data_IF_638305717724
#
_entry.id   IF_638305717724
#
_cell.length_a   1.000
_cell.length_b   1.000
_cell.length_c   1.000
_cell.angle_alpha   90.00
_cell.angle_beta   90.00
_cell.angle_gamma   90.00
#
_symmetry.space_group_name_H-M   'P 1'
#
loop_
_entity.id
_entity.type
_entity.pdbx_description
1 polymer ?
#
# COMPACT_ATOMS: atom_id res chain seq x y z
N UNK A 1 7.78 61.12 -17.49
CA UNK A 1 6.07 59.88 -17.77
C UNK A 1 6.03 58.69 -17.59
N UNK A 2 5.14 58.44 -17.26
CA UNK A 2 5.24 56.94 -16.85
C UNK A 2 4.82 56.11 -18.42
N UNK A 3 5.82 55.73 -19.14
CA UNK A 3 5.66 54.93 -19.94
C UNK A 3 5.19 54.39 -20.33
N UNK A 4 4.51 52.84 -19.50
CA UNK A 4 4.07 51.94 -19.64
C UNK A 4 2.77 52.24 -19.37
N UNK A 5 1.53 53.69 -19.03
CA UNK A 5 0.50 54.20 -19.17
C UNK A 5 0.54 54.60 -19.99
N UNK A 6 1.41 55.83 -20.79
CA UNK A 6 0.77 55.88 -22.39
C UNK A 6 0.78 54.78 -23.37
N UNK A 7 2.49 53.89 -23.56
CA UNK A 7 1.96 53.04 -24.16
C UNK A 7 0.41 52.00 -23.88
N UNK A 8 0.03 52.04 -22.76
CA UNK A 8 -1.34 51.42 -22.11
C UNK A 8 -2.13 52.23 -22.55
N UNK A 9 -2.19 53.18 -22.66
CA UNK A 9 -3.91 54.74 -23.63
C UNK A 9 -3.71 54.38 -24.88
N UNK A 10 -2.44 54.02 -25.47
CA UNK A 10 -2.44 54.15 -26.84
C UNK A 10 -3.22 52.79 -27.19
N UNK A 11 -3.05 51.46 -26.51
CA UNK A 11 -3.23 50.40 -27.03
C UNK A 11 -4.40 50.35 -26.82
N UNK A 12 -5.32 51.08 -25.83
CA UNK A 12 -6.31 50.70 -25.23
C UNK A 12 -7.63 51.82 -26.37
N UNK A 13 -6.92 52.66 -27.06
CA UNK A 13 -7.37 53.54 -27.69
C UNK A 13 -8.32 52.73 -28.96
N UNK A 14 -9.70 53.37 -29.25
CA UNK A 14 -10.37 52.57 -30.25
C UNK A 14 -10.82 54.07 -31.46
N UNK A 15 -10.85 53.20 -32.74
CA UNK A 15 -11.03 54.39 -33.92
C UNK A 15 -12.38 55.42 -33.50
N UNK A 16 -13.36 54.67 -32.97
CA UNK A 16 -14.28 55.41 -32.31
C UNK A 16 -14.24 57.24 -31.64
N UNK A 17 -13.52 56.29 -30.29
CA UNK A 17 -12.78 57.57 -29.55
C UNK A 17 -12.11 58.63 -30.22
N UNK A 18 -10.95 58.45 -31.47
CA UNK A 18 -10.56 59.18 -32.02
C UNK A 18 -11.12 60.38 -33.04
N UNK A 19 -12.44 59.32 -33.86
CA UNK A 19 -13.58 60.54 -34.85
C UNK A 19 -14.06 61.12 -33.41
N UNK A 20 -14.29 60.72 -32.22
CA UNK A 20 -15.11 61.82 -31.52
C UNK A 20 -14.47 63.05 -31.29
N UNK A 21 -12.85 63.04 -30.48
CA UNK A 21 -11.79 63.57 -30.29
C UNK A 21 -11.85 64.35 -31.08
N UNK A 22 -12.39 65.83 -30.20
CA UNK A 22 -11.92 67.13 -31.10
C UNK A 22 -13.19 67.54 -32.43
N UNK A 23 -13.91 66.37 -32.33
CA UNK A 23 -14.55 66.49 -33.90
C UNK A 23 -13.91 66.44 -34.51
N UNK A 24 -12.95 65.60 -35.03
CA UNK A 24 -11.76 64.87 -36.03
C UNK A 24 -12.63 64.32 -37.22
N UNK A 25 -13.50 62.99 -36.86
CA UNK A 25 -13.96 62.94 -38.03
C UNK A 25 -15.14 63.80 -39.02
N UNK A 26 -15.51 64.69 -38.05
CA UNK A 26 -16.61 66.18 -38.69
C UNK A 26 -15.41 66.79 -39.41
N UNK A 27 -14.40 67.12 -38.71
CA UNK A 27 -13.00 67.73 -39.71
C UNK A 27 -12.79 67.59 -40.95
N UNK A 28 -11.89 66.02 -41.20
CA UNK A 28 -11.59 65.54 -42.06
C UNK A 28 -12.87 65.44 -42.80
N UNK A 29 -14.05 65.41 -43.09
CA UNK A 29 -14.64 64.98 -43.51
C UNK A 29 -15.21 66.59 -44.56
N UNK A 30 -14.97 67.43 -43.70
CA UNK A 30 -15.00 68.95 -43.91
C UNK A 30 -13.92 69.05 -44.93
N UNK A 31 -12.94 68.74 -44.74
CA UNK A 31 -11.66 69.34 -45.41
C UNK A 31 -10.86 70.63 -43.89
N UNK A 32 -11.21 70.69 -43.04
CA UNK A 32 -11.34 71.78 -42.09
C UNK A 32 -9.87 70.74 -41.13
N UNK A 33 -9.47 70.01 -41.58
CA UNK A 33 -7.85 69.84 -40.96
C UNK A 33 -6.87 70.77 -41.09
N UNK A 34 -6.66 71.54 -40.93
CA UNK A 34 -5.62 72.87 -41.11
C UNK A 34 -4.25 72.51 -40.13
N UNK A 35 -3.30 73.86 -40.58
CA UNK A 35 -1.85 73.64 -39.66
C UNK A 35 -2.29 74.05 -37.94
N UNK A 36 -3.51 75.11 -38.01
CA UNK A 36 -3.91 75.24 -36.83
C UNK A 36 -4.44 74.08 -35.99
N UNK A 37 -5.28 73.21 -36.45
CA UNK A 37 -5.79 71.78 -36.07
C UNK A 37 -4.47 70.88 -35.91
N UNK A 38 -3.33 70.69 -36.41
CA UNK A 38 -1.94 70.13 -36.16
C UNK A 38 -1.59 71.41 -35.41
N UNK A 39 -1.20 72.11 -35.06
CA UNK A 39 -0.74 72.94 -33.91
C UNK A 39 -1.37 72.77 -32.95
N UNK A 40 -2.64 72.66 -32.77
CA UNK A 40 -3.05 71.79 -31.58
C UNK A 40 -3.13 70.58 -31.16
N UNK A 41 -3.15 70.03 -31.94
CA UNK A 41 -2.38 68.48 -31.74
C UNK A 41 -1.20 68.74 -31.03
N UNK A 42 -0.20 69.14 -31.22
CA UNK A 42 1.42 69.20 -30.78
C UNK A 42 1.55 69.88 -29.74
N UNK A 43 0.70 71.00 -29.36
CA UNK A 43 -0.01 71.55 -28.18
C UNK A 43 -0.28 70.64 -27.26
N UNK A 44 -1.43 69.95 -27.38
CA UNK A 44 -1.84 68.52 -26.78
C UNK A 44 -0.54 67.83 -26.39
N UNK A 45 0.10 67.61 -27.22
CA UNK A 45 1.10 66.21 -26.85
C UNK A 45 2.09 66.82 -26.49
N UNK A 46 2.76 68.01 -26.41
CA UNK A 46 3.57 68.74 -25.88
C UNK A 46 3.52 68.89 -24.51
N UNK A 47 2.28 69.27 -23.83
CA UNK A 47 2.38 70.19 -22.40
C UNK A 47 1.49 69.39 -21.40
N UNK A 48 2.52 68.63 -20.52
CA UNK A 48 2.21 67.37 -19.60
C UNK A 48 1.61 68.22 -18.05
N UNK A 49 1.23 69.33 -18.41
CA UNK A 49 0.92 69.92 -17.34
C UNK A 49 -0.74 70.33 -17.03
N UNK A 50 -1.28 70.55 -18.04
CA UNK A 50 -2.66 71.06 -18.78
C UNK A 50 -3.43 69.87 -18.86
N UNK A 51 -2.95 68.94 -20.03
CA UNK A 51 -3.89 67.57 -20.48
C UNK A 51 -3.18 66.04 -19.84
N UNK A 52 -4.42 65.51 -19.79
CA UNK A 52 -4.39 63.81 -19.05
C UNK A 52 -3.23 63.32 -19.98
N UNK A 53 -3.00 62.29 -19.57
CA UNK A 53 -1.63 61.04 -20.67
C UNK A 53 -2.93 60.39 -21.63
N UNK A 54 -4.40 60.37 -21.36
CA UNK A 54 -5.64 59.74 -22.02
C UNK A 54 -5.43 60.78 -23.02
N UNK A 55 -5.66 62.19 -22.56
CA UNK A 55 -5.75 63.41 -23.80
C UNK A 55 -4.91 63.40 -25.00
N UNK A 56 -3.24 63.12 -24.41
CA UNK A 56 -2.24 63.40 -25.00
C UNK A 56 -1.79 62.29 -25.83
N UNK A 57 -2.55 60.96 -25.40
CA UNK A 57 -2.55 59.95 -26.42
C UNK A 57 -3.70 59.78 -27.46
N UNK A 58 -4.80 60.33 -27.19
CA UNK A 58 -5.73 60.16 -28.51
C UNK A 58 -4.82 61.43 -29.26
N UNK A 59 -4.61 62.99 -28.93
CA UNK A 59 -3.65 64.07 -29.66
C UNK A 59 -2.27 63.49 -30.58
N UNK A 60 -1.95 62.36 -29.98
CA UNK A 60 -0.63 61.34 -30.48
C UNK A 60 -1.08 60.57 -31.51
N UNK A 61 -1.97 60.13 -31.74
CA UNK A 61 -2.85 58.55 -32.70
C UNK A 61 -2.96 60.05 -33.36
N UNK A 62 -4.09 60.83 -33.22
CA UNK A 62 -4.12 61.88 -34.65
C UNK A 62 -3.15 62.35 -35.35
N UNK A 63 -2.18 62.73 -34.45
CA UNK A 63 -0.84 63.81 -35.38
C UNK A 63 -0.08 62.68 -36.49
N UNK A 64 -0.03 61.15 -35.44
CA UNK A 64 0.43 60.60 -36.31
C UNK A 64 -0.34 59.96 -37.59
N UNK A 65 -1.84 59.64 -37.59
CA UNK A 65 -2.69 59.55 -38.52
C UNK A 65 -2.78 60.59 -39.51
N UNK A 66 -2.62 62.22 -39.74
CA UNK A 66 -2.34 62.68 -40.32
C UNK A 66 -0.95 62.67 -41.02
N UNK A 67 0.33 62.54 -40.27
CA UNK A 67 1.60 61.93 -40.95
C UNK A 67 1.51 60.73 -41.77
N UNK A 68 0.75 59.76 -41.39
CA UNK A 68 0.64 58.72 -42.17
C UNK A 68 0.16 58.82 -43.50
N UNK A 69 -1.03 59.78 -43.49
CA UNK A 69 -1.74 60.24 -44.67
C UNK A 69 -0.77 60.67 -45.76
N UNK A 70 0.46 61.50 -45.42
CA UNK A 70 1.35 62.04 -46.29
C UNK A 70 2.36 60.95 -46.63
N UNK A 71 2.17 60.16 -45.60
CA UNK A 71 3.27 59.28 -46.56
C UNK A 71 2.65 57.84 -47.07
N UNK A 72 1.37 57.96 -47.32
CA UNK A 72 0.43 56.32 -47.60
C UNK A 72 0.76 55.96 -49.12
N UNK A 73 0.91 56.82 -49.92
CA UNK A 73 1.07 56.25 -51.44
C UNK A 73 2.55 55.73 -50.96
N UNK A 74 3.67 56.44 -50.87
CA UNK A 74 5.07 55.90 -50.64
C UNK A 74 5.20 54.67 -49.95
N UNK A 75 4.41 54.74 -48.88
CA UNK A 75 4.26 53.10 -47.97
C UNK A 75 3.70 51.55 -48.78
N UNK A 76 2.82 52.30 -49.75
CA UNK A 76 1.93 51.57 -50.15
C UNK A 76 2.41 50.50 -51.65
N UNK A 77 3.60 51.49 -51.81
CA UNK A 77 4.56 51.55 -53.58
C UNK A 77 5.98 50.25 -52.87
N UNK A 78 6.49 50.52 -51.48
CA UNK A 78 7.78 50.12 -51.34
C UNK A 78 7.77 48.52 -51.13
N UNK A 79 8.87 47.70 -51.82
CA UNK A 79 8.94 46.58 -51.32
C UNK A 79 9.39 46.02 -49.62
N UNK A 80 8.65 45.05 -49.47
CA UNK A 80 8.78 44.04 -48.36
C UNK A 80 9.55 43.48 -47.80
N UNK A 81 10.52 44.00 -46.63
CA UNK A 81 11.61 42.87 -46.51
C UNK A 81 11.09 42.73 -44.69
N UNK A 82 12.11 41.29 -44.19
CA UNK A 82 12.06 40.88 -43.50
C UNK A 82 12.10 42.07 -42.41
N UNK A 83 11.61 41.83 -40.96
CA UNK A 83 12.16 43.08 -39.64
C UNK A 83 12.46 41.93 -38.91
N UNK A 84 13.07 42.37 -38.25
CA UNK A 84 13.60 41.15 -36.80
C UNK A 84 13.24 42.74 -35.36
N UNK A 85 12.29 42.88 -34.32
CA UNK A 85 11.60 43.48 -33.74
C UNK A 85 11.95 43.22 -32.27
N UNK A 86 12.91 43.48 -31.84
CA UNK A 86 12.93 42.97 -30.34
C UNK A 86 12.30 43.10 -29.11
N UNK A 87 11.28 42.27 -29.04
CA UNK A 87 10.68 42.10 -27.60
C UNK A 87 8.67 42.19 -28.25
N UNK A 88 8.25 43.36 -27.60
CA UNK A 88 6.39 43.13 -27.75
C UNK A 88 6.25 44.35 -28.89
N UNK A 89 5.49 43.53 -29.89
CA UNK A 89 5.25 44.65 -31.12
C UNK A 89 3.69 45.37 -30.22
N UNK A 90 4.13 46.41 -30.56
CA UNK A 90 2.65 47.47 -29.85
C UNK A 90 3.11 48.62 -30.15
N UNK A 91 1.31 48.45 -30.61
CA UNK A 91 1.21 49.94 -31.85
C UNK A 91 2.06 51.42 -31.82
N UNK A 92 2.62 51.47 -30.85
CA UNK A 92 3.32 52.67 -30.20
C UNK A 92 4.66 52.51 -30.97
N UNK A 93 5.05 51.14 -31.02
CA UNK A 93 6.55 50.86 -31.33
C UNK A 93 6.18 50.80 -33.18
N UNK A 94 5.33 50.19 -33.97
CA UNK A 94 4.67 50.68 -35.24
C UNK A 94 4.58 51.32 -35.82
N UNK A 95 4.01 52.91 -34.94
CA UNK A 95 3.75 54.05 -34.87
C UNK A 95 5.07 54.92 -35.36
N UNK A 96 6.14 54.64 -34.33
CA UNK A 96 7.28 55.08 -34.72
C UNK A 96 8.50 54.40 -35.74
N UNK A 97 8.08 53.39 -35.68
CA UNK A 97 8.86 52.52 -36.77
C UNK A 97 8.88 52.92 -38.34
N UNK A 98 7.47 53.25 -38.72
CA UNK A 98 6.63 53.82 -39.85
C UNK A 98 7.29 55.54 -40.17
N UNK A 99 7.24 55.97 -39.06
CA UNK A 99 7.40 57.42 -38.63
C UNK A 99 9.04 57.57 -38.70
N UNK A 100 10.01 56.24 -38.46
CA UNK A 100 11.29 57.05 -38.44
C UNK A 100 12.53 57.27 -39.82
N UNK A 101 12.60 58.54 -40.22
CA UNK A 101 12.93 59.25 -41.08
C UNK A 101 14.45 58.35 -41.64
N UNK A 102 14.84 57.83 -40.48
CA UNK A 102 16.42 57.17 -40.62
C UNK A 102 16.53 55.98 -41.14
N UNK A 103 15.19 54.96 -41.14
CA UNK A 103 14.38 54.17 -41.44
C UNK A 103 14.67 53.57 -43.23
N UNK A 104 14.79 53.04 -44.02
CA UNK A 104 14.88 52.56 -45.28
C UNK A 104 13.26 52.81 -45.72
N UNK A 105 12.74 53.30 -47.15
CA UNK A 105 11.49 53.01 -46.77
C UNK A 105 10.84 51.67 -47.45
N UNK A 106 11.25 50.68 -47.35
CA UNK A 106 11.05 49.06 -47.21
C UNK A 106 11.08 48.87 -46.00
N UNK A 107 11.79 49.10 -45.17
CA UNK A 107 11.73 49.02 -42.99
C UNK A 107 10.56 49.39 -42.97
N UNK A 108 10.28 51.08 -43.02
CA UNK A 108 9.37 51.26 -42.60
C UNK A 108 8.01 50.66 -43.51
N UNK A 109 7.74 50.43 -44.75
CA UNK A 109 6.64 49.75 -45.08
C UNK A 109 6.55 48.39 -44.50
N UNK A 110 7.24 47.33 -44.31
CA UNK A 110 7.09 46.44 -43.24
C UNK A 110 6.50 46.45 -42.16
N UNK A 111 6.87 47.77 -40.80
CA UNK A 111 6.07 47.76 -39.99
C UNK A 111 4.65 48.47 -40.32
N UNK A 112 4.44 48.88 -41.34
CA UNK A 112 3.26 49.40 -41.86
C UNK A 112 2.21 48.09 -42.20
N UNK A 113 2.87 47.21 -42.97
CA UNK A 113 2.51 46.19 -43.30
C UNK A 113 1.93 45.19 -41.60
N UNK A 114 3.05 44.83 -40.96
CA UNK A 114 2.54 44.51 -39.70
C UNK A 114 0.97 45.00 -38.99
N UNK A 115 1.43 47.02 -38.99
CA UNK A 115 0.51 47.29 -38.72
C UNK A 115 -0.83 46.93 -39.06
N UNK A 116 -1.06 46.56 -40.45
CA UNK A 116 -1.94 45.97 -40.87
C UNK A 116 -2.40 45.25 -40.60
N UNK A 117 -2.00 44.08 -40.07
CA UNK A 117 -2.39 42.28 -39.74
C UNK A 117 -2.61 42.51 -38.50
N UNK A 118 -1.65 43.36 -37.46
CA UNK A 118 -1.92 42.92 -35.98
C UNK A 118 -3.16 43.95 -35.42
N UNK A 119 -3.56 45.32 -36.18
CA UNK A 119 -4.24 46.16 -35.84
C UNK A 119 -5.15 46.70 -36.93
N UNK A 120 -6.08 45.81 -37.92
CA UNK A 120 -7.10 45.73 -38.71
C UNK A 120 -8.28 47.06 -39.09
N UNK A 121 -8.61 47.22 -37.35
CA UNK A 121 -9.54 48.14 -36.85
C UNK A 121 -8.98 49.36 -37.36
N UNK A 122 -7.65 49.92 -36.70
CA UNK A 122 -6.75 50.81 -37.07
C UNK A 122 -6.21 51.45 -38.33
N UNK A 123 -5.96 50.62 -39.21
CA UNK A 123 -5.94 50.31 -40.26
C UNK A 123 -6.57 50.60 -41.39
N UNK A 124 -8.07 50.44 -41.43
CA UNK A 124 -9.40 50.62 -41.89
C UNK A 124 -9.56 51.82 -41.88
N UNK A 125 -9.56 52.84 -40.03
CA UNK A 125 -9.45 53.73 -40.07
C UNK A 125 -8.63 54.77 -40.26
N UNK A 126 -7.45 54.65 -40.69
CA UNK A 126 -6.42 55.34 -41.66
C UNK A 126 -6.98 55.06 -42.71
N UNK A 127 -7.27 54.47 -43.35
CA UNK A 127 -7.75 54.48 -44.87
C UNK A 127 -8.82 55.29 -45.40
N UNK A 128 -10.03 54.67 -44.14
CA UNK A 128 -10.92 55.83 -44.45
C UNK A 128 -10.64 57.37 -44.35
N UNK A 129 -9.72 57.90 -43.35
CA UNK A 129 -9.25 58.86 -43.13
C UNK A 129 -8.32 59.56 -44.35
N UNK A 130 -7.75 58.32 -45.17
CA UNK A 130 -7.22 59.01 -46.32
C UNK A 130 -7.87 59.13 -47.53
N UNK A 131 -8.59 57.95 -47.50
CA UNK A 131 -9.77 58.53 -48.67
C UNK A 131 -10.77 59.15 -48.55
N UNK A 132 -11.36 59.56 -47.01
CA UNK A 132 -12.33 61.16 -46.82
C UNK A 132 -11.74 62.03 -46.74
N UNK A 133 -10.25 62.36 -46.66
CA UNK A 133 -9.20 63.13 -46.65
C UNK A 133 -9.57 63.84 -48.38
N UNK A 134 -10.78 65.05 -48.39
CA UNK A 134 -9.75 65.87 -49.94
C UNK A 134 -8.80 66.62 -49.50
N UNK A 135 -7.87 66.11 -50.95
CA UNK A 135 -6.45 66.74 -51.00
C UNK A 135 -6.76 67.95 -50.84
N UNK A 136 -6.12 69.11 -49.52
CA UNK A 136 -6.11 70.25 -48.96
C UNK A 136 -4.87 70.21 -48.64
N UNK A 137 -4.00 70.53 -49.50
CA UNK A 137 -2.91 71.30 -49.43
C UNK A 137 -1.70 71.64 -48.27
N UNK A 138 -1.82 71.67 -47.40
CA UNK A 138 -1.04 70.99 -46.39
C UNK A 138 -0.63 70.11 -46.26
N UNK A 139 0.47 69.03 -46.33
CA UNK A 139 1.35 68.00 -45.64
C UNK A 139 1.61 68.61 -44.31
N UNK A 140 1.56 67.72 -43.20
CA UNK A 140 2.02 67.96 -42.16
C UNK A 140 3.57 67.95 -41.89
N UNK A 141 4.03 67.01 -42.86
CA UNK A 141 5.03 66.35 -42.67
C UNK A 141 5.98 67.56 -43.20
N UNK A 142 5.92 68.55 -44.18
CA UNK A 142 6.64 69.48 -44.86
C UNK A 142 6.22 71.10 -44.14
N UNK A 143 5.08 70.98 -42.65
CA UNK A 143 5.10 72.06 -42.11
C UNK A 143 6.28 72.42 -41.05
N UNK A 144 6.29 73.21 -40.35
CA UNK A 144 7.26 73.22 -39.31
C UNK A 144 6.27 72.81 -38.06
N UNK A 145 5.48 72.52 -37.85
CA UNK A 145 4.59 71.92 -36.82
C UNK A 145 5.15 70.21 -36.62
N UNK A 146 5.03 69.58 -38.41
CA UNK A 146 5.34 67.97 -38.23
C UNK A 146 6.33 67.88 -37.98
N UNK A 147 7.46 68.84 -38.18
CA UNK A 147 8.85 69.10 -37.83
C UNK A 147 9.03 68.70 -36.66
N UNK A 148 8.30 69.24 -35.84
CA UNK A 148 8.44 69.15 -34.27
C UNK A 148 7.79 67.82 -33.79
N UNK A 149 6.76 67.64 -34.40
CA UNK A 149 5.93 66.60 -34.05
C UNK A 149 6.86 64.98 -34.33
N UNK A 150 7.64 65.19 -35.18
CA UNK A 150 8.76 64.12 -35.58
C UNK A 150 10.10 63.91 -34.81
N UNK A 151 10.39 65.29 -34.49
CA UNK A 151 11.75 65.39 -33.47
C UNK A 151 10.53 64.63 -32.44
N UNK A 152 9.57 65.10 -31.89
CA UNK A 152 8.93 64.30 -30.44
C UNK A 152 8.62 62.83 -30.40
N UNK A 153 8.86 62.43 -31.92
CA UNK A 153 8.71 60.40 -32.30
C UNK A 153 10.08 60.30 -31.77
N UNK A 154 11.39 60.89 -32.04
CA UNK A 154 12.09 60.80 -31.97
C UNK A 154 12.74 60.76 -30.36
N UNK A 155 12.26 61.55 -29.78
CA UNK A 155 12.66 62.12 -28.70
C UNK A 155 11.96 60.44 -27.85
N UNK A 156 10.27 60.19 -27.94
CA UNK A 156 9.88 59.13 -27.50
C UNK A 156 10.13 57.90 -27.66
N UNK A 157 10.98 57.57 -28.88
CA UNK A 157 11.70 56.47 -29.76
C UNK A 157 12.98 56.59 -28.44
N UNK A 158 13.31 57.22 -27.92
CA UNK A 158 14.75 56.89 -27.28
C UNK A 158 14.41 57.13 -25.73
N UNK A 159 13.63 57.49 -25.51
CA UNK A 159 12.89 57.70 -24.15
C UNK A 159 12.55 56.39 -23.88
N UNK A 160 11.37 55.53 -24.57
CA UNK A 160 10.81 54.27 -24.14
C UNK A 160 12.37 53.48 -24.69
N UNK A 161 13.22 53.68 -25.18
CA UNK A 161 14.49 52.43 -25.80
C UNK A 161 13.66 51.51 -26.83
N UNK A 162 13.03 51.87 -27.62
CA UNK A 162 12.37 51.29 -28.46
C UNK A 162 13.46 51.01 -29.66
N UNK A 163 13.95 49.67 -29.98
CA UNK A 163 15.05 49.32 -30.77
C UNK A 163 14.26 48.65 -31.78
N UNK A 164 14.08 49.88 -33.23
CA UNK A 164 13.28 49.25 -34.25
C UNK A 164 13.96 48.46 -34.99
N UNK A 165 13.71 47.36 -35.49
CA UNK A 165 13.97 46.28 -35.71
C UNK A 165 14.99 46.76 -37.51
N UNK A 166 16.11 46.19 -37.94
CA UNK A 166 16.83 46.28 -38.91
C UNK A 166 17.28 44.92 -39.77
N UNK A 167 16.73 45.01 -40.70
CA UNK A 167 16.68 43.85 -41.61
C UNK A 167 18.31 43.02 -41.97
N UNK A 168 18.82 43.56 -41.32
CA UNK A 168 20.83 42.95 -41.42
C UNK A 168 20.70 42.24 -40.51
N UNK A 169 20.12 42.66 -39.28
CA UNK A 169 20.15 41.75 -37.92
C UNK A 169 19.44 40.67 -37.75
N UNK A 170 18.21 40.99 -38.36
CA UNK A 170 17.38 39.71 -38.92
C UNK A 170 18.11 38.13 -39.70
N UNK A 171 18.00 38.09 -40.08
CA UNK A 171 18.59 37.39 -40.38
C UNK A 171 19.99 36.48 -40.41
N UNK A 172 20.57 37.04 -39.47
CA UNK A 172 21.69 36.59 -39.04
C UNK A 172 21.40 36.21 -37.06
N UNK A 173 20.66 36.36 -36.53
CA UNK A 173 20.16 35.86 -35.27
C UNK A 173 18.56 34.41 -35.78
N UNK A 174 17.95 35.07 -37.34
CA UNK A 174 16.92 33.26 -37.61
C UNK A 174 18.18 32.37 -37.77
N UNK A 175 19.48 32.79 -38.56
CA UNK A 175 20.28 31.61 -38.62
C UNK A 175 20.57 30.87 -37.48
N UNK A 176 21.31 31.82 -36.07
CA UNK A 176 21.71 31.42 -35.00
C UNK A 176 20.40 30.35 -34.24
N UNK A 177 19.13 30.82 -34.41
CA UNK A 177 18.24 30.15 -33.37
C UNK A 177 17.81 29.08 -34.24
N UNK A 178 18.11 29.06 -35.61
CA UNK A 178 18.17 27.60 -36.32
C UNK A 178 18.85 26.73 -36.33
N UNK A 179 20.27 27.20 -35.73
CA UNK A 179 21.73 26.51 -34.89
C UNK A 179 20.96 26.07 -33.85
N UNK A 180 20.61 26.92 -33.02
CA UNK A 180 20.04 26.46 -31.78
C UNK A 180 19.48 25.26 -31.83
N UNK A 181 17.77 25.49 -32.60
CA UNK A 181 17.02 24.22 -33.09
C UNK A 181 17.50 22.89 -33.04
N UNK A 182 18.22 23.14 -34.54
CA UNK A 182 18.96 21.88 -34.42
C UNK A 182 19.96 21.20 -33.47
N UNK A 183 20.80 21.63 -32.67
CA UNK A 183 21.39 21.14 -31.66
C UNK A 183 20.39 20.92 -30.60
N UNK A 184 19.76 21.62 -30.32
CA UNK A 184 18.71 20.75 -29.27
C UNK A 184 18.06 19.64 -29.93
N UNK A 185 17.83 19.27 -30.85
CA UNK A 185 17.49 18.24 -31.77
C UNK A 185 18.61 16.91 -31.82
N UNK A 186 19.66 17.14 -32.31
CA UNK A 186 20.82 16.39 -32.12
C UNK A 186 20.52 16.36 -30.30
N UNK A 187 20.84 16.91 -29.57
CA UNK A 187 20.65 16.51 -28.24
C UNK A 187 19.63 15.51 -27.57
N UNK A 188 18.46 15.48 -28.08
CA UNK A 188 17.03 15.28 -27.78
C UNK A 188 17.06 13.63 -28.26
N UNK A 189 17.54 13.10 -29.42
CA UNK A 189 17.95 12.10 -29.97
C UNK A 189 19.24 11.36 -29.48
N UNK A 190 20.14 12.47 -28.48
CA UNK A 190 21.03 11.50 -27.93
C UNK A 190 20.62 10.75 -26.53
N UNK A 191 19.60 11.71 -25.74
CA UNK A 191 18.80 11.51 -24.69
C UNK A 191 18.12 10.40 -24.99
N UNK A 192 16.99 10.39 -25.96
CA UNK A 192 16.11 9.12 -26.19
C UNK A 192 17.01 7.83 -26.26
N UNK A 193 17.80 7.63 -26.67
CA UNK A 193 18.48 6.48 -27.26
C UNK A 193 19.29 6.10 -25.71
N UNK A 194 19.78 7.11 -24.73
CA UNK A 194 20.06 6.67 -23.39
C UNK A 194 19.17 6.02 -22.80
N UNK A 195 17.92 6.84 -22.99
CA UNK A 195 16.57 6.39 -22.56
C UNK A 195 16.15 4.84 -22.68
N UNK A 196 16.25 4.61 -23.84
CA UNK A 196 15.77 3.09 -24.30
C UNK A 196 17.27 2.46 -24.03
N UNK A 197 18.05 2.70 -23.88
CA UNK A 197 19.03 1.79 -23.61
C UNK A 197 19.06 1.74 -21.41
N UNK A 198 18.46 2.51 -20.67
CA UNK A 198 18.85 2.50 -19.50
C UNK A 198 16.67 1.55 -19.28
N UNK A 199 16.09 1.64 -20.01
CA UNK A 199 14.79 1.04 -20.54
C UNK A 199 15.21 -0.42 -20.37
N UNK A 200 16.01 -0.50 -21.61
CA UNK A 200 16.38 -2.17 -22.14
C UNK A 200 17.17 -3.27 -20.86
N UNK A 201 18.19 -2.32 -20.07
CA UNK A 201 18.71 -2.63 -18.78
C UNK A 201 18.02 -3.02 -17.83
N UNK A 202 17.27 -1.73 -17.04
CA UNK A 202 15.64 -2.08 -16.36
C UNK A 202 15.04 -3.48 -16.54
N UNK A 203 14.22 -3.68 -17.89
CA UNK A 203 13.66 -4.73 -18.37
C UNK A 203 14.17 -5.98 -18.03
N UNK A 204 15.46 -5.92 -18.22
CA UNK A 204 16.43 -7.20 -18.20
C UNK A 204 16.97 -7.34 -16.57
N UNK A 205 17.01 -6.84 -16.10
CA UNK A 205 17.02 -6.38 -14.23
C UNK A 205 15.28 -6.63 -13.50
N UNK A 206 14.53 -6.76 -14.05
CA UNK A 206 13.17 -7.03 -13.66
C UNK A 206 12.72 -8.86 -14.46
N UNK A 207 13.44 -9.14 -15.46
CA UNK A 207 13.18 -10.37 -15.47
C UNK A 207 14.21 -11.47 -14.77
N UNK A 208 15.14 -10.79 -14.68
CA UNK A 208 16.11 -11.55 -13.57
C UNK A 208 15.26 -11.59 -11.88
N UNK A 209 14.80 -10.76 -11.35
CA UNK A 209 13.85 -10.38 -10.52
C UNK A 209 13.08 -11.42 -10.34
N UNK A 210 11.85 -11.38 -11.30
CA UNK A 210 11.06 -12.75 -11.40
C UNK A 210 11.64 -13.95 -11.09
N UNK A 211 12.66 -13.71 -12.24
CA UNK A 211 13.27 -15.73 -12.10
C UNK A 211 13.61 -15.72 -10.56
N UNK A 212 14.46 -15.15 -9.41
CA UNK A 212 15.16 -15.21 -8.32
C UNK A 212 13.38 -15.25 -7.27
N UNK A 213 12.32 -14.90 -7.85
CA UNK A 213 11.38 -14.86 -7.12
C UNK A 213 10.26 -16.02 -6.85
N UNK A 214 10.36 -16.60 -8.69
CA UNK A 214 10.21 -17.95 -8.97
C UNK A 214 10.95 -18.92 -8.28
N UNK A 215 12.29 -18.84 -8.49
CA UNK A 215 13.12 -19.86 -7.49
C UNK A 215 12.96 -19.64 -5.89
N UNK A 216 12.50 -18.48 -5.48
CA UNK A 216 12.43 -18.46 -3.90
C UNK A 216 11.29 -19.03 -3.46
N UNK A 217 10.27 -18.93 -4.55
CA UNK A 217 8.96 -19.60 -4.44
C UNK A 217 8.27 -21.24 -4.37
N UNK A 218 9.63 -21.97 -5.33
CA UNK A 218 10.03 -22.96 -5.50
C UNK A 218 10.59 -23.67 -4.01
N UNK A 219 11.44 -22.94 -3.55
CA UNK A 219 12.47 -23.41 -2.18
C UNK A 219 11.30 -23.36 -1.46
N UNK A 220 10.61 -22.48 -0.56
CA UNK A 220 9.31 -22.12 -0.14
C UNK A 220 8.54 -22.90 -0.11
N UNK A 221 7.92 -23.32 -1.18
CA UNK A 221 7.39 -24.46 -1.31
C UNK A 221 7.93 -26.24 -0.66
N UNK A 222 9.05 -26.35 -1.20
CA UNK A 222 10.22 -27.56 -1.09
C UNK A 222 10.50 -28.03 0.89
N UNK A 223 10.42 -26.37 1.38
CA UNK A 223 11.02 -26.30 2.82
C UNK A 223 9.27 -26.35 3.27
N UNK A 224 8.20 -26.22 3.05
CA UNK A 224 6.83 -26.35 3.15
C UNK A 224 6.33 -27.92 3.11
N UNK A 225 6.66 -28.96 2.44
CA UNK A 225 6.45 -29.89 1.95
C UNK A 225 7.63 -31.04 2.90
N UNK A 226 8.77 -30.48 3.24
CA UNK A 226 10.09 -31.15 4.03
C UNK A 226 9.35 -30.78 5.87
N UNK A 227 8.99 -29.79 5.87
CA UNK A 227 8.42 -29.61 7.04
C UNK A 227 7.15 -29.94 7.28
N UNK A 228 5.99 -30.47 6.41
CA UNK A 228 4.99 -31.59 6.10
C UNK A 228 5.66 -33.28 6.75
N UNK A 229 6.84 -33.24 5.99
CA UNK A 229 7.33 -34.47 5.80
C UNK A 229 7.64 -35.28 7.40
N UNK A 230 8.27 -34.20 8.54
CA UNK A 230 8.75 -33.85 9.44
C UNK A 230 8.04 -33.94 10.65
N UNK A 231 7.00 -32.93 10.59
CA UNK A 231 5.59 -33.48 10.94
C UNK A 231 4.77 -35.05 10.95
N UNK A 232 4.76 -35.22 9.70
CA UNK A 232 4.17 -37.18 9.98
C UNK A 232 5.34 -37.95 10.44
N UNK A 233 6.55 -38.06 9.90
CA UNK A 233 7.67 -38.43 10.88
C UNK A 233 7.29 -38.57 12.42
N UNK A 234 7.12 -36.98 13.08
CA UNK A 234 6.89 -36.79 14.17
C UNK A 234 5.57 -37.64 15.07
N UNK A 235 4.36 -37.77 14.10
CA UNK A 235 3.18 -38.19 14.37
C UNK A 235 3.14 -39.71 14.18
N UNK A 236 4.11 -40.61 13.59
CA UNK A 236 4.30 -41.39 13.03
C UNK A 236 4.92 -42.30 14.54
N UNK A 237 6.22 -41.62 14.99
CA UNK A 237 7.06 -42.11 16.08
C UNK A 237 6.43 -41.58 17.33
N UNK A 238 5.14 -40.94 17.04
CA UNK A 238 4.43 -40.59 18.55
C UNK A 238 3.18 -41.69 18.61
N UNK A 239 2.96 -42.24 17.36
CA UNK A 239 1.95 -43.49 17.30
C UNK A 239 2.85 -44.45 17.91
N UNK A 240 4.29 -45.07 17.23
CA UNK A 240 5.03 -46.02 17.50
C UNK A 240 5.18 -46.53 18.83
N UNK A 241 5.57 -45.22 19.73
CA UNK A 241 5.71 -45.08 21.17
C UNK A 241 4.58 -45.49 21.76
N UNK A 242 3.21 -44.56 21.51
CA UNK A 242 2.39 -45.21 22.50
C UNK A 242 1.46 -46.95 21.91
N UNK A 243 2.09 -47.88 20.73
CA UNK A 243 1.61 -48.82 20.46
C UNK A 243 2.49 -49.78 21.11
N UNK A 244 3.75 -49.58 21.17
CA UNK A 244 5.30 -50.38 21.93
C UNK A 244 4.75 -50.02 23.96
N UNK A 245 3.96 -48.92 24.15
CA UNK A 245 3.99 -48.60 25.45
C UNK A 245 2.97 -50.03 25.99
N UNK A 246 1.24 -50.06 25.14
CA UNK A 246 0.72 -50.26 25.13
C UNK A 246 1.24 -51.92 25.44
N UNK A 247 1.46 -52.79 24.05
CA UNK A 247 2.01 -53.49 23.81
C UNK A 247 2.86 -54.58 24.46
N UNK A 248 3.89 -53.67 25.91
CA UNK A 248 4.41 -53.87 26.92
C UNK A 248 3.58 -53.56 27.89
N UNK A 249 2.47 -53.40 27.80
CA UNK A 249 1.44 -53.45 29.48
C UNK A 249 0.64 -54.48 28.82
N UNK A 250 0.04 -54.96 27.75
CA UNK A 250 -0.22 -55.85 27.36
C UNK A 250 0.59 -57.42 27.39
N UNK A 251 1.29 -57.09 27.55
CA UNK A 251 2.82 -58.39 27.78
C UNK A 251 2.34 -58.84 29.23
N UNK A 252 2.99 -57.79 29.97
CA UNK A 252 2.91 -57.64 31.51
C UNK A 252 1.97 -57.95 31.86
N UNK A 253 0.37 -58.06 31.48
CA UNK A 253 -0.73 -58.43 31.93
C UNK A 253 -1.30 -59.50 31.51
N UNK A 254 -0.46 -60.39 30.15
CA UNK A 254 -0.43 -61.99 30.07
C UNK A 254 0.60 -62.51 30.54
N UNK A 255 1.77 -62.03 31.05
CA UNK A 255 2.56 -62.53 32.42
C UNK A 255 1.91 -62.79 33.36
N UNK A 256 1.19 -61.71 33.83
CA UNK A 256 0.47 -61.76 34.96
C UNK A 256 -0.29 -63.15 35.34
N UNK A 257 -1.42 -62.99 34.07
CA UNK A 257 -2.33 -64.04 33.83
C UNK A 257 -1.94 -65.36 33.48
N UNK A 258 -0.83 -65.88 32.87
CA UNK A 258 -0.09 -67.12 32.99
C UNK A 258 0.49 -67.44 34.48
N UNK A 259 0.89 -67.01 35.32
CA UNK A 259 1.42 -66.98 36.80
C UNK A 259 -0.29 -67.47 37.68
N UNK A 260 -0.82 -66.43 37.21
CA UNK A 260 -2.49 -66.75 37.76
C UNK A 260 -2.43 -68.19 37.31
N UNK A 261 -2.41 -68.57 36.24
CA UNK A 261 -3.07 -69.72 35.29
C UNK A 261 -2.29 -71.16 36.02
N UNK A 262 -0.82 -70.68 36.40
CA UNK A 262 0.20 -71.41 36.60
C UNK A 262 -0.20 -72.11 37.91
N UNK A 263 -0.56 -71.09 39.49
CA UNK A 263 -1.08 -71.24 40.44
C UNK A 263 -2.38 -71.59 40.67
N UNK A 264 -3.12 -71.84 39.84
CA UNK A 264 -4.59 -72.08 39.63
C UNK A 264 -4.41 -73.63 39.50
N UNK A 265 -3.35 -74.10 38.61
CA UNK A 265 -3.27 -75.12 38.17
C UNK A 265 -2.53 -76.58 39.17
N UNK A 266 -1.76 -75.88 40.02
CA UNK A 266 -1.15 -76.02 40.92
C UNK A 266 -1.80 -76.47 42.63
N UNK A 267 -2.91 -75.62 42.09
CA UNK A 267 -3.87 -75.36 42.95
C UNK A 267 -5.04 -77.11 43.00
N UNK A 268 -5.26 -76.59 41.82
CA UNK A 268 -6.20 -78.12 41.14
C UNK A 268 -5.28 -79.71 41.05
N UNK A 269 -3.79 -79.61 41.09
CA UNK A 269 -2.93 -80.46 41.44
C UNK A 269 -3.06 -81.00 43.09
N UNK A 270 -2.71 -80.29 43.74
CA UNK A 270 -3.03 -79.78 45.15
C UNK A 270 -4.07 -80.62 45.55
N UNK A 271 -5.20 -79.92 45.26
CA UNK A 271 -6.61 -80.70 45.39
C UNK A 271 -6.81 -82.11 44.81
N UNK A 272 -6.58 -81.81 43.51
CA UNK A 272 -6.50 -83.26 43.15
C UNK A 272 -5.51 -84.65 43.94
N UNK A 273 -4.44 -84.38 44.38
CA UNK A 273 -3.74 -84.89 44.96
C UNK A 273 -4.10 -85.43 46.43
N UNK A 274 -5.30 -84.23 47.24
CA UNK A 274 -5.50 -84.18 48.49
C UNK A 274 -7.24 -85.40 48.29
N UNK A 275 -7.61 -84.90 47.23
CA UNK A 275 -8.56 -86.27 46.63
C UNK A 275 -7.74 -87.95 46.51
N UNK A 276 -6.65 -87.71 45.72
CA UNK A 276 -6.06 -89.17 45.70
C UNK A 276 -5.84 -89.61 47.16
N UNK A 277 -5.12 -88.76 47.74
CA UNK A 277 -4.55 -89.35 49.18
C UNK A 277 -6.13 -89.72 50.11
N UNK A 278 -7.00 -88.95 50.06
CA UNK A 278 -8.13 -89.12 50.91
C UNK A 278 -8.75 -90.40 50.14
N UNK A 279 -8.76 -91.13 49.09
CA UNK A 279 -9.32 -92.43 48.37
C UNK A 279 -8.38 -93.55 48.67
N UNK A 280 -7.30 -92.98 48.80
CA UNK A 280 -6.26 -93.73 49.44
C UNK A 280 -6.29 -94.13 50.82
N UNK A 281 -6.00 -93.26 51.25
CA UNK A 281 -7.04 -93.34 52.90
C UNK A 281 -8.39 -94.26 53.12
N UNK A 282 -9.43 -93.73 52.16
CA UNK A 282 -10.61 -94.92 51.93
C UNK A 282 -10.15 -96.39 51.35
N UNK A 283 -8.81 -96.73 51.10
CA UNK A 283 -8.69 -97.89 50.44
C UNK A 283 -7.73 -98.77 51.77
N UNK A 284 -7.30 -98.34 52.72
CA UNK A 284 -6.72 -99.09 54.32
C UNK A 284 -8.28 -99.19 54.69
N UNK A 285 -8.72 -99.91 55.73
CA UNK A 285 -10.04 -100.86 56.51
C UNK A 285 -10.41 -99.70 57.08
N UNK A 286 -11.14 -99.14 56.98
CA UNK A 286 -11.42 -98.22 57.97
C UNK A 286 -12.05 -98.21 59.40
N UNK A 287 -11.31 -98.54 60.12
CA UNK A 287 -11.82 -98.52 61.44
C UNK A 287 -12.65 -98.29 61.79
N UNK A 288 -13.95 -98.29 61.62
CA UNK A 288 -15.06 -97.55 62.26
C UNK A 288 -15.09 -97.01 63.59
N UNK A 289 -14.64 -96.43 64.20
CA UNK A 289 -15.01 -95.59 65.29
C UNK A 289 -16.32 -95.98 65.40
N UNK A 290 -16.95 -96.95 66.56
CA UNK A 290 -18.35 -96.93 66.74
C UNK A 290 -18.34 -96.43 68.29
N UNK A 291 -19.08 -96.26 68.44
CA UNK A 291 -19.46 -95.22 69.44
C UNK A 291 -19.47 -96.54 71.14
N UNK A 292 -19.42 -97.86 70.76
CA UNK A 292 -19.28 -99.10 71.15
C UNK A 292 -17.86 -98.77 71.54
N UNK A 293 -16.97 -98.96 70.51
CA UNK A 293 -15.73 -99.42 70.77
C UNK A 293 -15.10 -98.15 71.81
N UNK A 294 -15.57 -96.92 71.40
CA UNK A 294 -15.14 -95.71 72.48
C UNK A 294 -15.58 -95.78 73.94
N UNK A 295 -16.93 -96.70 74.51
CA UNK A 295 -17.15 -97.20 76.04
C UNK A 295 -16.45 -97.93 76.09
N UNK A 296 -15.69 -98.94 75.40
CA UNK A 296 -15.19 -100.13 75.97
C UNK A 296 -13.43 -99.49 76.14
N UNK A 297 -13.17 -98.74 75.49
CA UNK A 297 -11.34 -97.95 75.76
C UNK A 297 -11.45 -97.78 77.15
N UNK A 298 -9.96 -97.94 77.91
CA UNK A 298 -9.22 -97.49 78.58
C UNK A 298 -9.60 -96.30 79.20
N UNK A 299 -9.85 -95.55 80.36
CA UNK A 299 -10.34 -94.14 80.29
C UNK A 299 -8.81 -93.41 80.54
N UNK A 300 -7.12 -94.02 80.85
CA UNK A 300 -6.76 -93.13 80.75
C UNK A 300 -6.35 -92.99 78.83
N UNK A 301 -6.73 -94.29 78.43
CA UNK A 301 -6.37 -94.33 76.89
C UNK A 301 -7.11 -93.10 76.16
N UNK A 302 -8.42 -93.17 76.55
CA UNK A 302 -9.51 -92.25 75.86
C UNK A 302 -9.36 -90.99 75.86
N UNK A 303 -8.61 -90.33 77.09
CA UNK A 303 -8.28 -89.04 77.71
C UNK A 303 -7.19 -88.62 77.49
N UNK A 304 -6.42 -89.45 76.78
CA UNK A 304 -4.87 -89.29 76.29
C UNK A 304 -4.00 -88.91 77.55
N UNK A 305 -4.63 -89.16 79.10
CA UNK A 305 -3.74 -89.64 80.20
C UNK A 305 -2.84 -90.85 80.81
N UNK A 306 -1.91 -90.35 80.80
CA UNK A 306 -1.10 -91.18 81.77
C UNK A 306 -1.13 -91.15 83.28
N UNK A 307 -0.61 -92.03 83.99
CA UNK A 307 -0.84 -92.35 85.09
C UNK A 307 -0.18 -91.55 86.31
N UNK A 308 -1.09 -90.91 87.30
CA UNK A 308 -0.52 -90.23 88.31
C UNK A 308 -0.97 -88.44 88.10
N UNK A 309 -2.00 -88.44 87.69
CA UNK A 309 -2.36 -86.75 87.57
C UNK A 309 -3.12 -86.59 88.69
N UNK A 310 -3.63 -85.12 89.24
CA UNK A 310 -4.42 -84.24 90.08
C UNK A 310 -5.41 -84.09 89.61
N UNK A 311 -6.58 -83.64 90.43
CA UNK A 311 -8.28 -83.31 89.57
C UNK A 311 -7.67 -81.88 89.02
N UNK A 312 -6.97 -81.36 88.98
CA UNK A 312 -6.75 -79.85 88.48
C UNK A 312 -6.76 -80.38 86.68
N UNK A 313 -5.90 -81.24 86.48
CA UNK A 313 -5.70 -81.84 84.97
C UNK A 313 -6.84 -82.55 84.38
N UNK A 314 -7.77 -83.13 85.40
CA UNK A 314 -9.31 -83.53 84.48
C UNK A 314 -9.80 -82.42 83.93
N UNK A 315 -10.06 -81.26 84.93
CA UNK A 315 -10.56 -79.99 84.39
C UNK A 315 -10.13 -79.27 83.34
N UNK A 316 -8.43 -79.13 82.86
CA UNK A 316 -8.18 -79.02 81.86
C UNK A 316 -8.42 -79.98 80.87
N UNK A 317 -8.10 -80.96 80.57
CA UNK A 317 -8.75 -82.39 79.73
C UNK A 317 -10.10 -81.91 79.32
N UNK A 318 -11.17 -82.01 80.14
CA UNK A 318 -12.81 -81.44 79.72
C UNK A 318 -13.07 -80.57 79.43
N UNK A 319 -11.90 -79.03 79.79
CA UNK A 319 -12.36 -77.72 78.99
C UNK A 319 -12.15 -77.90 77.16
N UNK A 320 -10.96 -78.96 77.12
CA UNK A 320 -10.13 -79.16 75.78
C UNK A 320 -11.05 -79.78 74.86
N UNK A 321 -11.79 -80.75 75.51
CA UNK A 321 -12.86 -81.36 74.70
C UNK A 321 -14.02 -80.60 74.62
N UNK A 322 -14.61 -79.65 75.46
CA UNK A 322 -15.86 -79.05 75.39
C UNK A 322 -15.31 -77.97 74.69
N UNK A 323 -14.50 -77.35 74.63
CA UNK A 323 -14.25 -76.40 73.10
C UNK A 323 -13.86 -76.79 72.03
N UNK A 324 -13.54 -78.03 71.91
CA UNK A 324 -13.51 -78.71 70.77
C UNK A 324 -14.56 -79.13 70.19
N UNK A 325 -15.38 -79.73 70.77
CA UNK A 325 -17.18 -79.88 70.43
C UNK A 325 -17.68 -79.44 70.82
N UNK A 326 -17.65 -78.12 70.78
CA UNK A 326 -18.62 -77.26 71.24
C UNK A 326 -19.89 -76.76 70.18
N UNK A 327 -21.15 -76.77 70.88
CA UNK A 327 -22.51 -76.67 70.15
C UNK A 327 -22.06 -75.58 68.80
N UNK A 328 -21.71 -73.98 69.33
CA UNK A 328 -21.36 -73.33 68.11
C UNK A 328 -20.30 -73.54 66.77
N UNK A 329 -19.82 -74.77 66.80
CA UNK A 329 -19.09 -75.23 65.55
C UNK A 329 -19.74 -76.25 64.89
N UNK A 330 -21.17 -76.34 64.97
CA UNK A 330 -22.41 -77.02 64.61
C UNK A 330 -23.68 -76.72 63.96
N UNK A 331 -23.33 -75.31 63.94
CA UNK A 331 -24.86 -74.30 63.77
C UNK A 331 -25.00 -74.84 62.18
N UNK A 332 -24.21 -74.85 61.60
CA UNK A 332 -24.34 -75.47 59.74
C UNK A 332 -24.07 -77.17 59.26
N UNK A 333 -24.26 -77.33 60.46
CA UNK A 333 -23.77 -78.70 60.19
C UNK A 333 -24.91 -79.85 60.08
N UNK A 334 -25.40 -81.16 59.98
CA UNK A 334 -26.48 -81.69 59.85
C UNK A 334 -26.93 -81.99 61.37
N UNK A 335 -28.67 -82.02 61.74
CA UNK A 335 -28.46 -82.73 63.32
C UNK A 335 -28.06 -83.76 63.73
N UNK A 336 -28.12 -84.59 63.26
CA UNK A 336 -27.61 -85.87 63.56
C UNK A 336 -26.15 -85.70 64.30
N UNK A 337 -25.22 -84.34 63.84
CA UNK A 337 -23.80 -83.80 64.17
C UNK A 337 -23.70 -83.65 65.75
N UNK A 338 -25.22 -83.15 65.57
CA UNK A 338 -25.13 -82.25 67.45
C UNK A 338 -25.14 -83.17 68.57
N UNK A 339 -26.15 -84.26 68.27
CA UNK A 339 -26.60 -85.91 68.68
C UNK A 339 -25.22 -86.55 68.79
N UNK A 340 -24.14 -86.64 67.73
CA UNK A 340 -23.04 -87.58 68.13
C UNK A 340 -22.23 -86.58 68.66
N UNK A 341 -21.95 -85.54 68.97
CA UNK A 341 -21.21 -84.64 69.64
C UNK A 341 -21.56 -84.52 70.77
N UNK A 342 -23.08 -84.53 71.15
CA UNK A 342 -23.26 -85.00 72.82
C UNK A 342 -22.88 -85.96 73.40
N UNK A 343 -22.83 -87.27 72.16
CA UNK A 343 -22.65 -88.69 72.91
C UNK A 343 -21.09 -88.88 73.28
N UNK A 344 -20.44 -88.47 72.65
CA UNK A 344 -18.88 -88.64 72.31
C UNK A 344 -18.64 -87.75 74.08
N UNK A 345 -19.10 -86.48 73.97
CA UNK A 345 -18.64 -85.55 74.84
C UNK A 345 -19.58 -86.85 76.56
N UNK A 346 -20.27 -86.90 76.14
CA UNK A 346 -21.47 -87.86 77.27
C UNK A 346 -20.46 -88.79 77.63
N UNK A 347 -19.51 -89.86 76.67
CA UNK A 347 -18.33 -90.44 77.23
C UNK A 347 -17.42 -90.07 77.52
N UNK A 348 -16.98 -88.91 77.10
CA UNK A 348 -15.67 -88.39 78.10
C UNK A 348 -16.11 -87.67 79.51
N UNK A 349 -17.21 -86.62 79.41
CA UNK A 349 -17.46 -86.48 80.77
C UNK A 349 -17.35 -87.84 82.22
N UNK A 350 -18.36 -89.57 81.79
CA UNK A 350 -18.00 -90.51 82.77
C UNK A 350 -16.57 -90.64 82.90
N UNK A 351 -15.81 -90.88 81.81
CA UNK A 351 -14.67 -90.75 81.62
C UNK A 351 -14.00 -90.39 83.08
N UNK A 352 -13.51 -89.06 82.65
CA UNK A 352 -13.32 -88.08 83.88
C UNK A 352 -13.70 -87.93 84.74
N UNK A 353 -15.17 -88.60 85.34
CA UNK A 353 -15.93 -88.72 86.84
C UNK A 353 -15.67 -89.92 87.07
N UNK A 354 -15.40 -90.96 86.09
CA UNK A 354 -15.02 -91.96 86.96
C UNK A 354 -13.12 -92.06 87.83
N UNK A 355 -12.61 -91.68 86.69
CA UNK A 355 -11.42 -91.37 87.15
C UNK A 355 -10.85 -90.46 88.57
N UNK A 356 -12.03 -89.50 89.24
CA UNK A 356 -11.64 -89.16 90.31
C UNK A 356 -11.90 -89.98 91.18
#
# INVERSE_FOLDING_TARGET
MNESLFVTHIENQSPRQLRKYLNYGKKVKRGEVDDDFCQWLVRIIADNEVYEQEERALAFELAVGESLIDIWEKLGQANLVRLFIPGKVDRLTLYLGVLDESQSWEERAAHWHLLREEYPKHWSWLRQVHEEGITNSAKLSESATGQFFLAYCEQLRREIGIELGSSGSANREVQRLECEVKNGVETLKSMEKDLEFAEDRAERAHVRIRRMDEEMGQVRRQLKEERGNGDKLRSERKIRISSQRELRQAQKELEALRREYIKMQDRLKDMAGRLSLAEQVRSQPVKRWSLDALRSMDQGELLGIREGLKAEDLGRVRRRFASALHPDRVQDLPDWTEALFSEVMGIINKACDRKK
#
